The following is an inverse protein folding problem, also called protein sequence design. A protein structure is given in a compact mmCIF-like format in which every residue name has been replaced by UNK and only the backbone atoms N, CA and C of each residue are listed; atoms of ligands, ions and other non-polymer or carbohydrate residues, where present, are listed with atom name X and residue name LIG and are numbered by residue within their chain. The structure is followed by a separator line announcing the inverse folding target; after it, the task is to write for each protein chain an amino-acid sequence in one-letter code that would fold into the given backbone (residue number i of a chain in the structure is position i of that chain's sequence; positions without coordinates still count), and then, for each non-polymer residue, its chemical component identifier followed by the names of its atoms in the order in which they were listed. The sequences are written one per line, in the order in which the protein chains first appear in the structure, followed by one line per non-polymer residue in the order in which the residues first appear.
data_IF_007431489031
#
_entry.id   IF_007431489031
#
_cell.length_a   1.000
_cell.length_b   1.000
_cell.length_c   1.000
_cell.angle_alpha   90.00
_cell.angle_beta   90.00
_cell.angle_gamma   90.00
#
_symmetry.space_group_name_H-M   'P 1'
#
loop_
_entity.id
_entity.type
_entity.pdbx_description
1 polymer ?
#
# COMPACT_ATOMS: atom_id res chain seq x y z
N UNK A 1 26.95 0.67 -10.65
CA UNK A 1 25.37 -0.05 -10.33
C UNK A 1 24.65 -0.35 -11.90
N UNK A 2 24.78 -1.49 -12.23
CA UNK A 2 23.76 -1.62 -13.57
C UNK A 2 22.16 -1.60 -13.03
N UNK A 3 21.74 -0.19 -14.09
CA UNK A 3 20.29 -0.38 -13.99
C UNK A 3 19.78 -1.31 -14.28
N UNK A 4 19.13 -2.34 -13.73
CA UNK A 4 18.43 -3.50 -13.82
C UNK A 4 16.95 -2.82 -15.08
N UNK A 5 17.24 -3.53 -16.01
CA UNK A 5 16.34 -3.46 -17.02
C UNK A 5 15.13 -3.95 -16.74
N UNK A 6 14.24 -2.80 -16.30
CA UNK A 6 12.32 -2.61 -16.15
C UNK A 6 11.90 -4.47 -16.95
N UNK A 7 11.43 -4.66 -15.61
CA UNK A 7 11.18 -6.18 -16.34
C UNK A 7 9.95 -6.15 -17.25
N UNK A 8 9.90 -5.89 -18.38
CA UNK A 8 9.50 -5.69 -19.91
C UNK A 8 7.88 -6.37 -19.76
N UNK A 9 7.62 -7.52 -19.23
CA UNK A 9 6.86 -8.28 -18.94
C UNK A 9 5.92 -8.41 -17.87
N UNK A 10 4.55 -7.92 -17.35
CA UNK A 10 4.10 -8.35 -17.33
C UNK A 10 3.37 -10.08 -16.95
N UNK A 11 4.39 -10.36 -16.13
CA UNK A 11 3.97 -11.94 -16.39
C UNK A 11 4.05 -12.81 -17.59
N UNK A 12 4.76 -14.28 -17.77
CA UNK A 12 4.86 -15.14 -18.94
C UNK A 12 2.88 -15.59 -18.98
N UNK A 13 2.45 -16.11 -18.19
CA UNK A 13 0.76 -16.68 -17.85
C UNK A 13 -0.14 -15.34 -17.78
N UNK A 14 -1.45 -15.61 -18.16
CA UNK A 14 -2.41 -14.35 -17.57
C UNK A 14 -3.75 -15.52 -17.18
N UNK A 15 -4.55 -15.08 -16.28
CA UNK A 15 -4.40 -13.95 -16.01
C UNK A 15 -3.37 -14.07 -14.89
N UNK A 16 -2.28 -12.79 -14.47
CA UNK A 16 -1.39 -13.09 -13.19
C UNK A 16 -1.57 -12.18 -12.26
N UNK A 17 -1.40 -12.54 -10.94
CA UNK A 17 -1.22 -12.13 -9.57
C UNK A 17 -0.38 -10.74 -9.66
N UNK A 18 -0.78 -9.53 -9.46
CA UNK A 18 0.20 -8.41 -9.45
C UNK A 18 0.04 -7.59 -7.83
N UNK A 19 0.90 -8.20 -7.22
CA UNK A 19 0.89 -7.44 -6.41
C UNK A 19 1.61 -5.97 -6.08
N UNK A 20 0.51 -5.09 -6.20
CA UNK A 20 1.08 -3.57 -6.14
C UNK A 20 1.33 -2.97 -4.46
N UNK A 21 2.53 -2.39 -4.42
CA UNK A 21 2.66 -2.36 -2.87
C UNK A 21 3.02 -1.12 -2.50
N UNK A 22 2.26 -0.65 -1.61
CA UNK A 22 2.79 0.80 -1.19
C UNK A 22 3.91 0.57 0.55
N UNK A 23 4.78 1.91 0.26
CA UNK A 23 5.46 1.71 1.56
C UNK A 23 4.88 1.80 2.78
N UNK A 24 5.49 0.60 4.06
CA UNK A 24 5.29 0.12 5.34
C UNK A 24 3.87 0.01 5.33
N UNK A 25 2.91 -0.93 4.85
CA UNK A 25 1.84 -1.63 4.77
C UNK A 25 1.93 -3.11 4.19
N UNK A 26 3.20 -3.39 4.71
CA UNK A 26 3.64 -5.23 4.84
C UNK A 26 3.92 -5.55 3.51
N UNK A 27 3.70 -4.63 2.61
CA UNK A 27 4.77 -5.03 1.36
C UNK A 27 5.62 -5.98 1.11
N UNK A 28 6.92 -6.01 1.72
CA UNK A 28 7.49 -6.62 1.82
C UNK A 28 7.54 -8.01 2.39
N UNK A 29 6.67 -8.14 3.31
CA UNK A 29 6.57 -9.48 4.17
C UNK A 29 5.28 -10.54 2.74
N UNK A 30 3.97 -9.06 2.89
CA UNK A 30 3.68 -10.37 1.08
C UNK A 30 3.91 -10.51 0.32
N UNK A 31 4.85 -10.09 0.19
CA UNK A 31 5.97 -10.07 -1.25
C UNK A 31 6.25 -11.47 -1.34
N UNK A 32 7.22 -11.98 -0.04
CA UNK A 32 8.17 -12.91 0.29
C UNK A 32 6.99 -14.22 0.46
N UNK A 33 5.75 -13.89 1.44
CA UNK A 33 4.57 -14.72 1.33
C UNK A 33 4.21 -15.20 -0.23
N UNK A 34 3.54 -14.12 -1.35
CA UNK A 34 3.30 -14.80 -2.63
C UNK A 34 4.58 -15.49 -3.43
N UNK A 35 5.71 -15.05 -3.27
CA UNK A 35 6.64 -15.86 -3.90
C UNK A 35 6.59 -17.37 -3.42
N UNK A 36 6.76 -17.52 -2.12
CA UNK A 36 6.45 -19.04 -1.79
C UNK A 36 5.29 -20.03 -2.17
N UNK A 37 4.33 -19.08 -2.12
CA UNK A 37 2.66 -19.59 -2.45
C UNK A 37 2.37 -19.28 -3.60
N UNK A 38 2.57 -18.53 -4.58
CA UNK A 38 2.11 -18.37 -6.17
C UNK A 38 3.45 -19.18 -7.10
N UNK A 39 2.82 -19.75 -8.41
CA UNK A 39 3.79 -19.98 -9.36
C UNK A 39 4.64 -18.84 -9.66
N UNK A 40 5.68 -18.82 -10.37
CA UNK A 40 6.58 -17.71 -10.64
C UNK A 40 6.00 -17.13 -11.63
N UNK A 41 5.89 -17.84 -12.63
CA UNK A 41 5.05 -17.89 -13.43
C UNK A 41 3.84 -16.90 -13.67
N UNK A 42 3.22 -16.87 -12.35
CA UNK A 42 1.77 -15.90 -12.21
C UNK A 42 1.62 -15.02 -10.96
N UNK A 43 3.24 -14.70 -10.95
CA UNK A 43 3.06 -13.38 -10.19
C UNK A 43 3.98 -12.66 -10.15
N UNK A 44 3.52 -11.00 -10.48
CA UNK A 44 4.05 -9.82 -10.95
C UNK A 44 4.65 -8.92 -9.60
N UNK A 45 5.30 -8.66 -8.40
CA UNK A 45 5.51 -7.59 -7.70
C UNK A 45 5.74 -6.31 -8.16
N UNK A 46 4.94 -5.44 -7.95
CA UNK A 46 5.92 -4.08 -7.96
C UNK A 46 5.56 -3.56 -7.37
N UNK A 47 7.14 -2.75 -6.90
CA UNK A 47 7.24 -1.64 -5.58
C UNK A 47 6.86 -0.06 -5.21
N UNK A 48 6.69 0.48 -4.67
CA UNK A 48 5.83 1.66 -4.37
C UNK A 48 6.28 2.70 -5.29
N UNK A 49 7.47 2.63 -5.80
CA UNK A 49 8.38 3.90 -6.27
C UNK A 49 8.13 3.64 -8.54
N UNK A 50 7.54 2.54 -8.78
CA UNK A 50 6.96 2.41 -10.34
C UNK A 50 5.44 2.37 -10.32
N UNK A 51 4.96 2.60 -11.40
CA UNK A 51 3.82 2.29 -11.65
C UNK A 51 3.29 0.72 -12.30
N UNK A 52 2.42 0.33 -11.93
CA UNK A 52 2.02 -1.20 -12.27
C UNK A 52 2.80 -1.53 -14.08
N UNK A 53 1.90 -0.46 -14.61
CA UNK A 53 2.45 -0.27 -16.38
C UNK A 53 2.20 1.30 -16.34
N UNK A 54 2.97 1.75 -16.90
CA UNK A 54 3.34 3.48 -17.07
C UNK A 54 2.29 3.39 -18.52
N UNK A 55 2.39 2.50 -19.78
CA UNK A 55 1.67 2.53 -20.58
C UNK A 55 0.12 1.92 -20.71
N UNK A 56 -0.40 1.35 -19.24
CA UNK A 56 -1.60 0.51 -19.35
C UNK A 56 -2.36 1.28 -18.59
N UNK A 57 -3.40 1.68 -18.56
CA UNK A 57 -4.24 2.43 -18.02
C UNK A 57 -4.52 1.14 -16.94
N UNK A 58 -4.85 1.65 -15.55
CA UNK A 58 -4.97 0.36 -14.16
C UNK A 58 -6.56 -0.37 -14.72
N UNK A 59 -7.89 0.22 -15.27
CA UNK A 59 -8.55 -0.51 -15.48
C UNK A 59 -8.19 -1.69 -16.62
N UNK A 60 -7.63 -1.27 -17.82
CA UNK A 60 -6.86 -2.13 -18.62
C UNK A 60 -6.17 -3.56 -17.95
N UNK A 61 -5.15 -3.21 -17.05
CA UNK A 61 -4.54 -3.93 -16.24
C UNK A 61 -5.18 -5.20 -15.54
N UNK A 62 -5.83 -4.32 -14.90
CA UNK A 62 -7.56 -5.35 -13.95
C UNK A 62 -8.38 -6.15 -15.13
N UNK A 63 -8.77 -5.55 -16.01
CA UNK A 63 -9.33 -6.79 -17.06
C UNK A 63 -8.20 -7.91 -17.31
N UNK A 64 -7.13 -7.60 -17.57
CA UNK A 64 -6.41 -8.70 -18.41
C UNK A 64 -5.52 -9.76 -16.78
N UNK A 65 -5.52 -8.92 -15.66
CA UNK A 65 -4.35 -9.61 -14.21
C UNK A 65 -5.43 -9.37 -12.58
N UNK A 66 -5.02 -10.03 -12.17
CA UNK A 66 -5.34 -9.97 -10.75
C UNK A 66 -4.96 -8.92 -10.30
N UNK A 67 -5.34 -8.03 -9.27
CA UNK A 67 -4.82 -6.72 -9.05
C UNK A 67 -5.08 -6.77 -7.42
N UNK A 68 -3.74 -7.16 -6.74
CA UNK A 68 -3.87 -7.14 -5.16
C UNK A 68 -3.25 -5.74 -4.85
N UNK A 69 -3.44 -5.10 -3.93
CA UNK A 69 -3.36 -4.38 -3.08
C UNK A 69 -2.56 -4.29 -1.91
N UNK A 70 -1.60 -3.77 -1.08
CA UNK A 70 -1.54 -3.59 0.04
C UNK A 70 -2.17 -2.54 0.94
N UNK A 71 -2.44 -2.54 2.24
CA UNK A 71 -3.42 -0.93 2.64
C UNK A 71 -2.22 -1.06 4.37
N UNK A 72 -2.79 -0.10 4.83
CA UNK A 72 -2.41 -0.51 6.65
C UNK A 72 -3.33 0.80 6.84
N UNK A 73 -3.64 1.10 7.87
CA UNK A 73 -4.32 2.28 8.92
C UNK A 73 -3.31 3.09 8.58
N UNK A 74 -4.25 4.41 8.36
CA UNK A 74 -2.65 5.66 7.91
C UNK A 74 -2.12 5.89 8.71
N UNK A 75 -2.35 6.14 10.28
CA UNK A 75 -1.94 6.04 11.59
C UNK A 75 -0.54 5.45 11.54
N UNK A 76 -0.95 4.16 11.49
CA UNK A 76 0.53 3.63 12.06
C UNK A 76 1.37 2.79 10.69
N UNK A 77 0.57 3.62 9.33
CA UNK A 77 1.76 3.94 7.81
C UNK A 77 2.63 4.67 8.23
N UNK A 78 1.54 6.19 8.61
CA UNK A 78 2.53 7.40 9.53
C UNK A 78 4.01 7.78 10.06
N UNK A 79 3.25 6.95 11.28
CA UNK A 79 4.62 6.85 12.24
C UNK A 79 5.67 5.46 11.98
N UNK A 80 4.79 4.60 11.24
CA UNK A 80 6.12 3.55 10.54
C UNK A 80 7.10 4.29 9.29
N UNK A 81 6.43 5.07 9.04
CA UNK A 81 7.32 5.99 8.09
C UNK A 81 8.26 6.63 8.69
N UNK A 82 7.85 7.90 9.94
CA UNK A 82 8.30 8.90 10.70
C UNK A 82 9.64 8.17 11.33
N UNK A 83 9.40 6.62 11.84
CA UNK A 83 10.57 6.40 12.39
C UNK A 83 11.43 5.44 11.20
N UNK A 84 10.89 5.09 9.99
CA UNK A 84 11.99 4.44 9.78
C UNK A 84 12.65 5.27 8.13
N UNK A 85 12.24 5.87 7.67
CA UNK A 85 12.52 6.83 6.48
C UNK A 85 12.07 8.03 6.96
N UNK A 86 11.96 8.97 7.70
CA UNK A 86 11.77 10.15 7.98
C UNK A 86 11.78 11.00 6.73
N UNK A 87 12.58 10.94 5.92
CA UNK A 87 13.13 11.56 4.88
C UNK A 87 12.18 11.39 3.29
N UNK A 88 11.34 10.17 3.39
CA UNK A 88 10.64 9.98 2.08
C UNK A 88 9.79 10.56 1.78
N UNK A 89 8.97 11.24 2.69
CA UNK A 89 8.14 12.43 1.91
C UNK A 89 8.46 13.15 1.45
N UNK A 90 9.82 13.52 1.79
CA UNK A 90 10.58 15.55 1.27
C UNK A 90 11.23 14.91 0.04
N UNK A 91 11.53 13.63 -0.20
CA UNK A 91 12.09 13.20 -1.49
C UNK A 91 11.72 13.88 -3.04
N UNK A 92 11.27 14.29 -2.67
CA UNK A 92 10.31 15.55 -4.31
C UNK A 92 9.97 16.84 -3.90
N UNK A 93 10.29 17.07 -2.60
CA UNK A 93 10.39 18.55 -2.32
C UNK A 93 11.28 18.74 -2.27
N UNK A 94 11.87 19.99 -2.55
CA UNK A 94 13.27 20.63 -1.90
C UNK A 94 13.28 21.22 -0.21
N UNK A 95 12.11 20.63 0.28
CA UNK A 95 11.93 21.15 1.74
C UNK A 95 13.60 20.66 2.68
N UNK A 96 14.32 21.71 2.37
CA UNK A 96 15.39 21.59 3.11
C UNK A 96 15.30 21.96 4.92
N UNK A 97 15.75 21.24 5.75
CA UNK A 97 15.70 21.45 7.24
C UNK A 97 15.67 20.42 8.17
N UNK A 98 15.46 20.55 9.32
CA UNK A 98 15.12 19.98 10.39
C UNK A 98 14.03 18.99 10.21
N UNK A 99 12.66 18.77 9.08
CA UNK A 99 11.54 18.31 9.24
C UNK A 99 12.21 17.05 8.55
N UNK A 100 13.03 16.76 8.26
CA UNK A 100 13.06 15.59 7.50
C UNK A 100 13.78 14.62 8.40
N UNK A 101 14.71 15.37 9.68
CA UNK A 101 15.39 15.01 10.47
C UNK A 101 14.34 14.58 11.91
N UNK A 102 13.35 13.99 11.72
CA UNK A 102 13.07 13.42 12.83
C UNK A 102 14.21 12.26 13.75
N UNK A 103 14.41 12.75 14.83
CA UNK A 103 15.45 11.80 15.65
C UNK A 103 14.53 9.98 16.20
N UNK A 104 14.94 9.19 16.40
CA UNK A 104 14.70 8.22 17.10
C UNK A 104 13.97 8.58 18.48
N UNK A 105 12.96 8.02 19.19
CA UNK A 105 12.64 8.54 20.52
C UNK A 105 11.54 9.80 20.52
N UNK A 106 11.19 10.75 18.99
CA UNK A 106 10.62 11.75 19.08
C UNK A 106 9.66 11.67 19.86
N UNK A 107 8.88 12.61 20.23
CA UNK A 107 7.95 13.15 21.20
C UNK A 107 6.47 13.05 20.47
N UNK A 108 5.67 13.77 20.53
CA UNK A 108 4.68 13.93 20.16
C UNK A 108 4.36 15.06 19.22
N UNK A 109 4.86 16.51 20.02
CA UNK A 109 4.93 17.47 18.94
C UNK A 109 5.97 17.28 18.09
N UNK A 110 6.79 16.41 18.09
CA UNK A 110 8.18 16.74 17.00
C UNK A 110 7.47 15.98 16.10
N UNK A 111 6.38 15.01 16.43
CA UNK A 111 5.71 13.81 15.35
C UNK A 111 4.74 14.87 14.18
N UNK A 112 4.36 15.61 14.99
CA UNK A 112 2.88 16.31 14.47
C UNK A 112 3.49 17.39 13.87
N UNK A 113 4.72 18.08 13.80
CA UNK A 113 5.61 19.02 13.26
C UNK A 113 5.96 18.17 12.03
N UNK A 114 6.13 16.90 11.91
CA UNK A 114 6.98 16.18 10.69
C UNK A 114 5.15 16.09 9.98
N UNK A 115 4.33 15.42 10.64
CA UNK A 115 3.44 15.15 9.88
C UNK A 115 2.89 16.48 8.96
N UNK A 116 2.67 17.48 9.77
CA UNK A 116 2.05 19.21 8.89
C UNK A 116 3.30 19.10 7.69
N UNK A 117 4.43 18.88 8.01
CA UNK A 117 5.34 19.09 6.70
C UNK A 117 5.61 18.19 5.57
N UNK A 118 5.15 16.75 6.01
CA UNK A 118 5.09 15.98 5.32
C UNK A 118 3.57 15.83 4.02
N UNK A 119 2.54 16.72 4.51
CA UNK A 119 1.38 16.99 3.97
C UNK A 119 1.54 17.21 2.52
N UNK A 120 0.69 17.18 1.78
CA UNK A 120 0.48 17.80 0.45
C UNK A 120 -0.52 18.98 0.59
N UNK A 121 -0.07 19.89 0.75
CA UNK A 121 -1.82 20.90 1.34
C UNK A 121 -1.85 20.57 2.50
N UNK A 122 -3.50 20.31 3.04
CA UNK A 122 -4.00 19.49 3.66
C UNK A 122 -4.49 18.07 3.71
N UNK A 123 -3.50 17.84 2.62
CA UNK A 123 -4.08 16.21 2.22
C UNK A 123 -2.55 15.26 2.60
N UNK A 124 -2.85 14.14 3.76
CA UNK A 124 -2.13 13.65 4.27
C UNK A 124 -1.12 12.45 3.11
N UNK A 125 0.35 12.48 3.92
CA UNK A 125 1.02 11.63 2.85
C UNK A 125 0.53 10.68 2.56
N UNK A 126 -0.38 9.65 3.56
CA UNK A 126 -0.72 8.08 3.15
C UNK A 126 -1.67 8.50 1.82
N UNK A 127 -2.45 9.28 2.10
CA UNK A 127 -3.39 9.64 0.75
C UNK A 127 -2.78 10.14 -0.21
N UNK A 128 -1.72 10.93 -0.48
CA UNK A 128 -1.13 11.46 -1.50
C UNK A 128 -0.65 9.71 -2.24
N UNK A 129 0.98 9.17 -1.08
CA UNK A 129 0.95 8.04 -1.91
C UNK A 129 0.21 7.03 -2.27
N UNK A 130 -1.23 7.01 -1.91
CA UNK A 130 -2.14 5.79 -2.19
C UNK A 130 -2.50 6.39 -3.84
N UNK A 131 -2.74 7.50 -3.91
CA UNK A 131 -3.52 8.21 -4.54
C UNK A 131 -2.75 8.25 -6.11
N UNK A 132 -1.16 8.34 -5.86
CA UNK A 132 -0.34 8.61 -6.81
C UNK A 132 0.30 6.88 -7.37
N UNK A 133 0.17 6.15 -6.11
CA UNK A 133 -0.07 4.78 -6.45
C UNK A 133 -0.82 3.74 -7.19
N UNK A 134 -2.27 4.08 -6.83
CA UNK A 134 -3.26 3.11 -7.26
C UNK A 134 -4.31 4.22 -8.84
N UNK A 135 -4.32 5.65 -8.25
CA UNK A 135 -5.24 6.24 -9.18
C UNK A 135 -4.98 7.17 -10.24
N UNK A 136 -3.91 7.89 -9.90
CA UNK A 136 -2.70 8.59 -11.03
C UNK A 136 -0.87 8.38 -10.81
N UNK A 137 -0.88 7.29 -11.34
CA UNK A 137 0.38 6.64 -11.68
C UNK A 137 1.58 8.10 -12.13
N UNK A 138 0.96 8.60 -13.23
CA UNK A 138 1.62 9.88 -13.23
C UNK A 138 1.80 11.05 -12.62
N UNK A 139 1.45 11.32 -11.11
CA UNK A 139 1.43 11.95 -10.71
C UNK A 139 2.82 11.45 -9.43
N UNK A 140 3.22 9.83 -9.58
CA UNK A 140 4.18 9.27 -8.89
C UNK A 140 5.52 10.20 -9.69
N UNK A 141 5.71 11.17 -8.46
CA UNK A 141 7.42 12.28 -9.51
C UNK A 141 8.50 10.88 -9.07
N UNK A 142 9.45 11.18 -10.23
CA UNK A 142 10.62 11.10 -10.29
C UNK A 142 11.53 12.20 -9.12
N UNK A 143 12.24 11.60 -8.28
CA UNK A 143 13.22 12.67 -7.02
C UNK A 143 13.53 13.90 -7.38
N UNK A 144 13.78 14.04 -8.58
CA UNK A 144 14.75 15.77 -9.21
C UNK A 144 13.61 16.49 -10.29
N UNK A 145 12.21 16.03 -9.96
CA UNK A 145 11.04 17.39 -10.02
C UNK A 145 10.40 17.51 -9.84
N UNK A 146 10.52 18.91 -9.60
CA UNK A 146 9.29 19.60 -8.67
C UNK A 146 7.41 19.05 -8.70
N UNK A 147 6.85 18.51 -8.28
CA UNK A 147 5.81 18.12 -8.13
C UNK A 147 5.01 19.35 -8.64
N UNK A 148 4.81 20.38 -8.74
CA UNK A 148 3.65 21.61 -9.21
C UNK A 148 4.51 22.19 -10.43
N UNK A 149 6.14 22.13 -11.10
CA UNK A 149 6.31 22.73 -11.84
C UNK A 149 6.43 22.87 -13.77
N UNK A 150 5.95 21.54 -14.22
CA UNK A 150 5.71 21.79 -15.37
C UNK A 150 3.99 21.28 -15.98
N UNK A 151 2.75 20.73 -14.91
CA UNK A 151 1.93 20.58 -15.24
C UNK A 151 0.58 20.50 -14.00
N UNK A 152 0.81 21.47 -13.75
CA UNK A 152 0.10 21.68 -12.04
C UNK A 152 -1.39 21.23 -12.61
N UNK A 153 -2.03 21.20 -13.33
CA UNK A 153 -3.55 20.88 -13.36
C UNK A 153 -3.77 19.76 -12.89
N UNK A 154 -2.80 18.43 -13.58
CA UNK A 154 -3.72 17.40 -13.07
C UNK A 154 -3.24 16.63 -11.72
N UNK A 155 -1.98 17.52 -10.85
CA UNK A 155 -1.82 16.73 -9.99
C UNK A 155 -1.73 17.32 -8.80
N UNK A 156 -2.76 18.35 -8.77
CA UNK A 156 -3.37 19.01 -7.61
C UNK A 156 -3.69 18.36 -6.94
N UNK A 157 -3.56 19.26 -5.18
CA UNK A 157 -4.48 18.88 -4.14
C UNK A 157 -5.49 18.68 -4.08
N UNK A 158 -6.75 19.43 -5.30
CA UNK A 158 -8.00 19.78 -5.07
C UNK A 158 -8.71 18.61 -6.39
N UNK A 159 -7.32 18.03 -6.94
CA UNK A 159 -7.79 16.63 -7.97
C UNK A 159 -7.89 15.33 -6.93
N UNK A 160 -6.25 15.75 -6.10
CA UNK A 160 -6.66 14.28 -5.58
C UNK A 160 -7.51 14.33 -4.32
N UNK A 161 -8.06 15.16 -3.63
CA UNK A 161 -8.93 15.16 -2.90
C UNK A 161 -10.68 14.15 -3.56
N UNK A 162 -11.03 15.22 -4.52
CA UNK A 162 -11.73 14.64 -5.54
C UNK A 162 -11.74 13.53 -5.90
N UNK A 163 -10.40 12.91 -6.45
CA UNK A 163 -10.73 11.51 -6.71
C UNK A 163 -10.35 10.73 -5.68
N UNK A 164 -10.00 10.64 -4.66
CA UNK A 164 -9.97 10.09 -3.42
C UNK A 164 -11.51 10.18 -2.49
N UNK A 165 -12.57 11.54 -2.63
CA UNK A 165 -13.56 11.38 -2.25
C UNK A 165 -14.47 10.02 -2.89
N UNK A 166 -14.66 9.97 -4.19
CA UNK A 166 -15.37 9.69 -4.92
C UNK A 166 -14.81 7.88 -5.65
N UNK A 167 -13.69 7.43 -4.79
CA UNK A 167 -13.01 6.36 -5.01
C UNK A 167 -13.71 5.11 -4.31
N UNK A 168 -13.60 4.02 -4.73
CA UNK A 168 -13.75 2.49 -3.91
C UNK A 168 -12.77 1.83 -4.09
N UNK A 169 -12.47 1.15 -3.11
CA UNK A 169 -10.90 0.07 -2.83
C UNK A 169 -11.36 -1.29 -4.04
N UNK A 170 -12.60 -1.40 -4.30
CA UNK A 170 -13.03 -2.35 -4.97
C UNK A 170 -12.71 -1.50 -6.77
N UNK A 171 -13.07 -0.63 -6.83
CA UNK A 171 -12.51 0.27 -8.10
C UNK A 171 -11.51 0.70 -8.98
N UNK A 172 -10.05 0.08 -7.69
CA UNK A 172 -9.03 0.32 -8.22
C UNK A 172 -7.76 -1.29 -7.85
N UNK A 173 -8.24 -1.65 -6.98
CA UNK A 173 -8.17 -2.92 -7.44
C UNK A 173 -9.21 -4.27 -7.00
N UNK A 174 -8.27 -5.90 -7.06
CA UNK A 174 -9.09 -6.61 -7.14
C UNK A 174 -9.66 -7.43 -5.58
N UNK A 175 -8.29 -7.15 -4.60
CA UNK A 175 -8.25 -7.81 -3.89
C UNK A 175 -7.61 -6.78 -2.74
N UNK A 176 -7.17 -6.65 -1.53
CA UNK A 176 -6.45 -6.08 -0.66
C UNK A 176 -5.96 -6.70 0.80
N UNK A 177 -4.53 -6.72 0.72
CA UNK A 177 -3.73 -7.69 1.66
C UNK A 177 -3.43 -6.03 2.57
N UNK A 178 -4.38 -6.35 4.01
CA UNK A 178 -4.48 -5.24 5.15
C UNK A 178 -3.32 -5.75 5.74
N UNK A 179 -2.18 -4.90 6.39
CA UNK A 179 -1.40 -5.03 7.62
C UNK A 179 -2.37 -5.73 8.67
N UNK A 180 -2.92 -4.99 8.98
CA UNK A 180 -3.82 -5.97 10.52
C UNK A 180 -4.16 -7.39 10.52
N UNK A 181 -4.78 -7.73 8.76
CA UNK A 181 -5.55 -8.71 8.82
C UNK A 181 -4.36 -9.86 7.65
N UNK A 182 -3.53 -9.71 7.36
CA UNK A 182 -2.53 -10.49 6.29
C UNK A 182 -2.93 -11.56 5.65
N UNK A 183 -2.67 -12.50 6.32
CA UNK A 183 -3.15 -13.88 6.65
C UNK A 183 -4.76 -14.04 5.79
N UNK A 184 -5.26 -13.54 6.67
CA UNK A 184 -6.65 -13.71 6.42
C UNK A 184 -7.03 -13.60 5.06
N UNK A 185 -7.07 -11.66 5.13
CA UNK A 185 -6.93 -11.09 3.71
C UNK A 185 -6.08 -12.11 2.59
N UNK A 186 -4.93 -12.76 2.76
CA UNK A 186 -4.24 -13.91 1.90
C UNK A 186 -4.90 -14.77 1.51
N UNK A 187 -5.83 -15.26 1.93
CA UNK A 187 -6.64 -16.94 1.61
C UNK A 187 -7.53 -15.96 0.92
N UNK A 188 -8.15 -14.74 1.42
CA UNK A 188 -9.25 -14.65 0.55
C UNK A 188 -8.78 -14.07 -1.01
N UNK A 189 -8.08 -13.66 -1.07
CA UNK A 189 -7.35 -13.27 -2.27
C UNK A 189 -6.67 -14.30 -3.32
N UNK A 190 -5.62 -15.04 -2.65
CA UNK A 190 -5.78 -16.16 -3.61
C UNK A 190 -6.35 -17.31 -3.53
N UNK A 191 -7.59 -17.51 -2.93
CA UNK A 191 -8.50 -17.96 -3.40
C UNK A 191 -9.55 -17.18 -4.38
N UNK A 192 -9.66 -15.84 -4.36
CA UNK A 192 -10.31 -15.05 -5.54
C UNK A 192 -9.31 -15.78 -7.17
N UNK A 193 -8.34 -15.47 -6.73
CA UNK A 193 -7.31 -15.60 -7.55
C UNK A 193 -7.07 -17.13 -8.56
N UNK A 194 -7.62 -17.83 -7.72
CA UNK A 194 -6.83 -19.88 -7.99
C UNK A 194 -8.64 -19.78 -9.51
N UNK A 195 -9.58 -19.50 -8.86
CA UNK A 195 -10.83 -19.37 -9.62
C UNK A 195 -10.62 -18.83 -11.16
N UNK A 196 -9.79 -17.79 -11.23
CA UNK A 196 -9.13 -17.52 -12.49
C UNK A 196 -8.58 -18.53 -13.45
N UNK A 197 -8.29 -19.41 -12.73
CA UNK A 197 -7.25 -20.79 -13.31
C UNK A 197 -8.19 -22.14 -13.59
N UNK A 198 -9.43 -22.15 -14.24
CA UNK A 198 -9.87 -23.29 -14.00
C UNK A 198 -9.54 -24.70 -14.77
N UNK A 199 -9.13 -25.62 -13.79
CA UNK A 199 -8.44 -27.05 -14.14
C UNK A 199 -6.64 -26.82 -14.31
N UNK A 200 -6.19 -25.69 -13.64
CA UNK A 200 -4.87 -25.46 -13.70
C UNK A 200 -4.33 -25.38 -12.74
N UNK A 201 -3.29 -26.81 -12.29
CA UNK A 201 -2.89 -27.32 -10.91
C UNK A 201 -1.76 -26.43 -10.86
N UNK A 202 -1.09 -25.92 -9.74
CA UNK A 202 -0.22 -25.77 -8.69
C UNK A 202 -0.02 -24.10 -8.99
N UNK A 203 -1.06 -23.28 -9.45
CA UNK A 203 -0.91 -21.97 -9.45
C UNK A 203 -1.28 -21.46 -7.80
N UNK A 204 -1.62 -22.20 -7.07
CA UNK A 204 -1.45 -21.69 -5.15
C UNK A 204 -1.26 -22.99 -4.81
N UNK A 205 0.12 -23.04 -4.07
CA UNK A 205 0.58 -24.02 -3.12
C UNK A 205 -0.29 -23.94 -1.88
N UNK A 206 -1.69 -24.26 -1.64
CA UNK A 206 -2.72 -24.44 -0.49
C UNK A 206 -1.62 -25.05 0.80
N UNK A 207 -1.13 -25.65 0.50
CA UNK A 207 -0.01 -26.95 1.89
C UNK A 207 0.91 -25.70 2.15
N UNK A 208 1.36 -24.83 1.61
CA UNK A 208 2.41 -24.13 2.23
C UNK A 208 1.51 -22.96 2.87
N UNK A 209 0.40 -22.34 2.35
CA UNK A 209 -0.26 -21.19 2.82
C UNK A 209 -0.87 -21.82 4.45
N UNK A 210 -1.67 -23.19 4.44
CA UNK A 210 -1.73 -24.00 5.51
C UNK A 210 -0.72 -24.31 6.69
N UNK A 211 0.49 -24.73 6.24
CA UNK A 211 1.71 -24.56 6.88
C UNK A 211 1.97 -23.41 7.65
N UNK A 212 2.06 -21.98 6.84
CA UNK A 212 2.19 -20.48 7.49
C UNK A 212 0.87 -20.10 8.07
N UNK A 213 -0.27 -20.71 8.11
CA UNK A 213 -1.27 -20.11 9.01
C UNK A 213 -0.73 -20.65 10.40
N UNK A 214 -0.54 -21.77 10.34
CA UNK A 214 -0.55 -23.13 11.35
C UNK A 214 0.90 -22.61 12.32
N UNK A 215 1.78 -21.67 11.98
CA UNK A 215 3.14 -20.91 12.36
C UNK A 215 4.39 -21.81 11.89
N UNK A 216 3.96 -23.33 10.89
CA UNK A 216 5.02 -24.36 10.73
C UNK A 216 5.98 -23.67 9.64
N UNK A 217 6.12 -22.78 9.17
CA UNK A 217 6.51 -21.94 8.33
C UNK A 217 7.08 -20.35 8.86
N UNK A 218 8.77 -20.20 9.56
CA UNK A 218 8.22 -18.90 9.70
C UNK A 218 9.22 -18.18 8.06
N UNK A 219 7.97 -17.30 8.09
CA UNK A 219 8.67 -16.51 6.44
C UNK A 219 9.91 -15.47 7.88
N UNK A 220 11.23 -15.57 7.17
CA UNK A 220 12.02 -15.11 7.88
C UNK A 220 12.08 -13.42 6.81
N UNK A 221 11.16 -12.85 7.32
CA UNK A 221 11.55 -11.69 6.48
C UNK A 221 12.76 -10.97 8.04
N UNK A 222 14.09 -10.58 7.44
CA UNK A 222 14.95 -10.34 8.49
C UNK A 222 14.50 -10.03 9.71
N UNK A 223 14.88 -10.96 10.87
CA UNK A 223 14.22 -10.54 12.22
C UNK A 223 14.32 -9.49 13.00
N UNK A 224 14.76 -8.56 12.35
CA UNK A 224 14.10 -7.31 12.53
C UNK A 224 13.16 -6.94 12.28
N UNK A 225 11.99 -7.16 11.31
CA UNK A 225 11.01 -6.97 10.68
C UNK A 225 9.64 -7.88 11.02
N UNK A 226 9.88 -8.71 12.58
CA UNK A 226 8.77 -8.98 13.44
C UNK A 226 7.42 -7.94 12.80
N UNK A 227 6.24 -8.86 12.74
CA UNK A 227 4.95 -8.02 13.17
C UNK A 227 4.85 -7.43 14.41
N UNK A 228 5.77 -7.36 14.95
CA UNK A 228 5.72 -7.65 17.11
C UNK A 228 4.43 -6.62 17.49
N UNK A 229 4.16 -6.91 18.25
CA UNK A 229 3.06 -6.11 19.19
C UNK A 229 4.09 -4.78 19.88
N UNK A 230 4.63 -5.36 19.73
CA UNK A 230 5.82 -3.81 20.55
C UNK A 230 6.17 -2.79 19.44
N UNK A 231 5.39 -2.50 18.11
CA UNK A 231 5.16 -2.24 17.51
C UNK A 231 3.93 -1.15 17.65
N UNK A 232 2.59 -2.08 18.05
CA UNK A 232 1.88 -1.85 18.17
C UNK A 232 0.88 -0.58 19.18
N UNK A 233 1.85 -1.17 20.91
CA UNK A 233 1.95 -0.25 22.05
C UNK A 233 2.69 1.31 21.81
N UNK A 234 3.41 1.10 21.10
CA UNK A 234 4.18 2.31 20.70
C UNK A 234 3.40 3.71 19.34
N UNK A 235 2.10 2.78 19.16
CA UNK A 235 1.06 3.63 18.30
C UNK A 235 0.32 4.22 18.86
N UNK A 236 -0.36 3.44 20.40
CA UNK A 236 -1.10 3.82 21.33
C UNK A 236 -0.43 5.21 21.98
N UNK A 237 0.44 4.99 22.13
CA UNK A 237 1.46 6.40 23.21
C UNK A 237 1.44 7.55 22.35
N UNK A 238 1.66 7.28 20.79
CA UNK A 238 1.70 8.88 20.23
C UNK A 238 0.20 9.16 19.91
N UNK A 239 -0.77 8.25 19.95
CA UNK A 239 -1.99 9.18 19.21
C UNK A 239 -3.13 8.79 20.81
N UNK A 240 -2.80 8.62 21.70
CA UNK A 240 -3.46 9.56 23.03
C UNK A 240 -3.35 10.66 22.95
N UNK A 241 -2.65 11.82 22.14
CA UNK A 241 -2.89 13.13 22.24
C UNK A 241 -3.86 12.98 20.98
N UNK A 242 -5.27 13.98 21.07
CA UNK A 242 -6.49 13.77 20.07
C UNK A 242 -6.21 14.89 18.90
N UNK A 243 -4.98 15.78 19.18
CA UNK A 243 -4.70 16.64 18.43
C UNK A 243 -4.27 15.87 17.00
N UNK A 244 -2.85 14.79 17.59
CA UNK A 244 -2.54 14.06 16.60
C UNK A 244 -3.36 13.86 15.62
N UNK A 245 -3.97 12.38 16.30
CA UNK A 245 -4.85 11.66 15.66
C UNK A 245 -5.62 12.23 15.05
N UNK A 246 -6.47 13.30 15.40
CA UNK A 246 -7.38 14.35 14.67
C UNK A 246 -6.74 15.01 13.16
N UNK A 247 -5.54 15.36 13.48
CA UNK A 247 -4.97 16.37 12.17
C UNK A 247 -4.73 14.62 11.17
N UNK A 248 -4.12 13.52 11.46
CA UNK A 248 -4.25 12.31 10.48
C UNK A 248 -5.68 11.96 9.65
N UNK A 249 -6.68 12.09 10.78
CA UNK A 249 -7.84 11.34 10.24
C UNK A 249 -8.33 12.50 9.52
N UNK A 250 -8.12 13.84 9.81
CA UNK A 250 -8.66 14.71 8.85
C UNK A 250 -7.95 15.21 7.22
N UNK A 251 -6.73 14.55 7.59
CA UNK A 251 -5.96 14.71 6.05
C UNK A 251 -6.02 13.65 5.57
N UNK A 252 -5.91 12.22 6.01
CA UNK A 252 -6.74 11.01 5.27
C UNK A 252 -7.73 10.57 5.44
N UNK A 253 -8.56 11.78 5.57
CA UNK A 253 -10.26 11.30 5.95
C UNK A 253 -10.97 10.24 4.45
N UNK A 254 -10.55 10.74 3.40
CA UNK A 254 -11.28 9.57 2.56
C UNK A 254 -10.31 8.11 2.11
N UNK A 255 -9.31 8.08 3.04
CA UNK A 255 -8.72 6.73 3.19
C UNK A 255 -9.40 6.04 4.56
N UNK A 256 -9.20 6.61 5.55
CA UNK A 256 -10.05 5.85 6.44
C UNK A 256 -11.77 6.05 6.37
N UNK A 257 -12.53 6.73 5.55
CA UNK A 257 -13.73 6.11 4.86
C UNK A 257 -13.70 4.55 3.98
N UNK A 258 -12.62 5.26 2.64
CA UNK A 258 -12.96 4.04 1.98
C UNK A 258 -12.54 2.72 2.93
N UNK A 259 -11.49 2.27 3.94
CA UNK A 259 -11.06 1.39 4.19
C UNK A 259 -11.99 0.83 5.59
N UNK A 260 -12.69 1.49 6.27
CA UNK A 260 -13.60 1.25 7.06
C UNK A 260 -12.66 1.38 8.39
N UNK A 261 -11.35 2.39 8.39
CA UNK A 261 -11.22 2.40 9.92
C UNK A 261 -11.48 3.80 10.33
N UNK A 262 -11.49 3.22 12.03
CA UNK A 262 -12.59 3.96 12.46
C UNK A 262 -11.47 4.98 13.55
N UNK A 263 -10.35 4.70 14.16
CA UNK A 263 -9.43 5.06 15.07
C UNK A 263 -8.14 4.62 14.40
N UNK A 264 -7.22 5.31 14.73
CA UNK A 264 -5.71 5.43 14.79
C UNK A 264 -5.41 3.77 15.49
N UNK A 265 -4.48 3.38 14.29
CA UNK A 265 -3.84 2.07 14.78
C UNK A 265 -4.60 0.67 14.98
N UNK A 266 -5.84 0.96 15.20
CA UNK A 266 -7.31 -0.21 14.73
C UNK A 266 -7.57 -1.07 13.99
N UNK A 267 -7.80 -2.31 13.54
CA UNK A 267 -7.85 -2.72 12.68
C UNK A 267 -9.14 -2.06 11.64
N UNK A 268 -9.43 -2.68 10.79
CA UNK A 268 -10.56 -1.79 9.77
C UNK A 268 -11.69 -2.86 10.52
N UNK A 269 -12.45 -2.27 11.13
CA UNK A 269 -14.02 -2.57 11.56
C UNK A 269 -14.81 -3.21 10.61
N UNK A 270 -14.70 -3.18 8.73
CA UNK A 270 -15.21 -3.36 8.31
C UNK A 270 -14.63 -4.19 7.07
N UNK A 271 -15.26 -5.39 6.78
CA UNK A 271 -14.57 -6.76 6.15
C UNK A 271 -14.79 -5.54 4.55
N UNK A 272 -13.83 -6.00 3.59
CA UNK A 272 -14.19 -5.39 2.42
C UNK A 272 -14.59 -5.88 1.57
N UNK A 273 -15.68 -5.48 0.87
CA UNK A 273 -16.56 -5.81 -0.08
C UNK A 273 -16.03 -6.04 -1.47
N UNK A 274 -15.34 -7.35 -1.32
CA UNK A 274 -14.65 -7.85 -2.42
C UNK A 274 -15.44 -8.15 -3.77
N UNK A 275 -15.40 -7.89 -4.87
CA UNK A 275 -16.86 -7.56 -5.37
C UNK A 275 -16.02 -8.77 -7.16
N UNK A 276 -16.34 -10.37 -7.27
CA UNK A 276 -16.04 -10.32 -8.58
C UNK A 276 -16.64 -9.78 -9.38
N UNK A 277 -15.52 -9.20 -9.80
CA UNK A 277 -15.75 -9.03 -11.52
C UNK A 277 -16.18 -9.67 -12.96
N UNK A 278 -15.01 -10.84 -12.70
CA UNK A 278 -15.41 -12.06 -12.87
C UNK A 278 -16.44 -12.70 -13.67
N UNK A 279 -17.72 -11.99 -13.77
CA UNK A 279 -19.39 -12.73 -13.74
C UNK A 279 -19.39 -12.44 -16.03
N UNK A 280 -18.73 -13.42 -16.51
CA UNK A 280 -19.57 -13.54 -17.47
C UNK A 280 -18.69 -12.81 -18.59
N UNK A 281 -17.76 -13.27 -19.23
CA UNK A 281 -17.69 -12.60 -20.72
C UNK A 281 -17.21 -14.48 -21.34
N UNK A 282 -18.04 -15.33 -21.32
CA UNK A 282 -17.88 -16.14 -22.57
C UNK A 282 -18.43 -15.80 -23.80
#
# INVERSE_FOLDING_TARGET
GRAAALPTGICPRRPCLILRRISKAAGTYASRLLQRVVGAEYLTVVKDDFPVDPRTPYAETRARHFLVGTMRNPCSMSLSLARHRPEKPFLARKVGGDAARLRPGFNGSEYRGWVEAAMVGDVGYSSYSFWASFLKPECLLPPEQDPFSENPRQCSAQTMRHDLATMSPSAVADCWLRRESVLPDLRICLTMFERLHPGEAGVVNWKVVEDIERGGTQITTDLRHSLSAEKEEQCSEIFQEPEIEGLLKRADKHLFHAFGYSKCCQPSERPLRLTSRHRATH
#
